data_IF_506855859726
#
_entry.id   IF_506855859726
#
_cell.length_a   1.000
_cell.length_b   1.000
_cell.length_c   1.000
_cell.angle_alpha   90.00
_cell.angle_beta   90.00
_cell.angle_gamma   90.00
#
_symmetry.space_group_name_H-M   'P 1'
#
loop_
_entity.id
_entity.type
_entity.pdbx_description
1 polymer ?
#
# COMPACT_ATOMS: atom_id res chain seq x y z
N UNK A 1 -19.47 2.12 -29.64
CA UNK A 1 -20.79 2.48 -28.72
C UNK A 1 -20.63 1.50 -27.72
N UNK A 2 -19.20 0.81 -26.86
CA UNK A 2 -19.25 -0.67 -26.48
C UNK A 2 -19.64 -0.07 -24.27
N UNK A 3 -20.47 -0.90 -24.45
CA UNK A 3 -21.39 -1.05 -23.05
C UNK A 3 -19.51 -1.21 -21.87
N UNK A 4 -19.54 0.20 -21.64
CA UNK A 4 -18.84 -0.13 -20.29
C UNK A 4 -19.79 -0.95 -19.21
N UNK A 5 -19.19 -2.00 -18.88
CA UNK A 5 -19.90 -2.99 -18.08
C UNK A 5 -19.72 -2.39 -16.38
N UNK A 6 -20.88 -2.05 -16.12
CA UNK A 6 -21.14 -1.32 -14.74
C UNK A 6 -20.64 -1.60 -13.46
N UNK A 7 -19.69 -3.45 -13.88
CA UNK A 7 -19.26 -3.71 -12.81
C UNK A 7 -18.56 -2.82 -11.53
N UNK A 8 -18.98 -2.81 -10.66
CA UNK A 8 -18.07 -2.42 -9.57
C UNK A 8 -16.57 -3.10 -9.61
N UNK A 9 -15.56 -2.45 -9.19
CA UNK A 9 -14.48 -3.28 -8.87
C UNK A 9 -14.39 -4.50 -8.28
N UNK A 10 -13.68 -5.21 -8.39
CA UNK A 10 -13.05 -6.27 -7.57
C UNK A 10 -12.41 -5.77 -6.44
N UNK A 11 -13.32 -6.34 -5.37
CA UNK A 11 -12.65 -5.83 -3.62
C UNK A 11 -12.40 -7.16 -3.10
N UNK A 12 -11.61 -7.27 -1.99
CA UNK A 12 -10.82 -8.70 -1.61
C UNK A 12 -11.95 -9.07 -0.50
N UNK A 13 -12.54 -9.74 -0.51
CA UNK A 13 -13.64 -10.31 0.42
C UNK A 13 -13.87 -10.11 2.32
N UNK A 14 -12.83 -9.99 2.93
CA UNK A 14 -12.73 -9.79 3.47
C UNK A 14 -12.34 -8.41 4.62
N UNK A 15 -12.87 -7.35 3.35
CA UNK A 15 -12.12 -6.37 3.31
C UNK A 15 -13.52 -5.31 4.53
N UNK A 16 -14.04 -5.36 4.75
CA UNK A 16 -14.78 -5.20 6.13
C UNK A 16 -14.39 -5.91 7.57
N UNK A 17 -13.85 -6.79 7.59
CA UNK A 17 -13.45 -7.79 8.29
C UNK A 17 -11.86 -6.70 8.92
N UNK A 18 -11.57 -6.96 8.32
CA UNK A 18 -9.90 -6.00 7.72
C UNK A 18 -10.35 -4.35 8.81
N UNK A 19 -11.42 -4.01 8.13
CA UNK A 19 -11.94 -2.29 8.57
C UNK A 19 -11.82 -2.53 10.18
N UNK A 20 -12.75 -3.30 10.47
CA UNK A 20 -13.48 -3.22 11.72
C UNK A 20 -11.71 -3.99 12.40
N UNK A 21 -11.25 -4.91 12.16
CA UNK A 21 -9.97 -5.31 12.65
C UNK A 21 -8.94 -4.10 13.32
N UNK A 22 -8.54 -3.15 11.99
CA UNK A 22 -7.86 -1.91 12.29
C UNK A 22 -8.82 -1.22 13.31
N UNK A 23 -9.68 -0.63 13.69
CA UNK A 23 -10.06 -0.29 14.05
C UNK A 23 -10.28 0.00 16.04
N UNK A 24 -9.56 -1.53 15.82
CA UNK A 24 -9.26 -2.06 17.84
C UNK A 24 -8.20 -1.24 18.12
N UNK A 25 -8.26 -0.16 19.25
CA UNK A 25 -6.48 0.09 19.59
C UNK A 25 -6.53 -0.79 21.10
N UNK A 26 -4.77 -1.41 20.47
CA UNK A 26 -4.29 -1.55 21.75
C UNK A 26 -3.42 -1.00 23.24
N UNK A 27 -3.94 -0.75 24.31
CA UNK A 27 -3.72 0.15 25.19
C UNK A 27 -2.14 -0.52 25.74
N UNK A 28 -1.68 -1.33 25.14
CA UNK A 28 -0.07 -1.89 25.82
C UNK A 28 0.87 -1.06 25.06
N UNK A 29 2.16 -0.72 25.57
CA UNK A 29 2.73 -0.03 25.07
C UNK A 29 3.55 -0.84 23.80
N UNK A 30 2.90 -0.89 22.79
CA UNK A 30 3.96 -1.43 21.47
C UNK A 30 4.87 -0.89 21.12
N UNK A 31 6.29 -1.51 21.71
CA UNK A 31 7.44 -1.34 21.45
C UNK A 31 8.05 0.06 21.48
N UNK A 32 8.99 0.67 23.01
CA UNK A 32 9.14 1.99 23.15
C UNK A 32 9.65 2.78 22.14
N UNK A 33 9.83 4.12 21.83
CA UNK A 33 10.36 4.88 21.14
C UNK A 33 12.14 4.81 21.76
N UNK A 34 12.56 4.41 22.42
CA UNK A 34 13.69 3.89 23.42
C UNK A 34 14.48 3.08 22.77
N UNK A 35 13.85 1.40 22.11
CA UNK A 35 14.47 1.03 21.50
C UNK A 35 15.28 1.37 19.96
N UNK A 36 14.67 2.71 19.44
CA UNK A 36 15.05 2.76 17.95
C UNK A 36 16.69 3.36 17.90
N UNK A 37 17.26 3.67 19.03
CA UNK A 37 18.59 4.36 19.35
C UNK A 37 19.90 3.41 19.20
N UNK A 38 18.82 2.04 19.00
CA UNK A 38 20.17 0.94 18.61
C UNK A 38 19.49 0.55 17.24
N UNK A 39 20.94 0.26 16.13
CA UNK A 39 20.32 -1.26 15.43
C UNK A 39 20.32 -2.64 15.44
N UNK A 40 19.20 -2.58 16.25
CA UNK A 40 19.12 -3.73 17.35
C UNK A 40 18.16 -4.88 16.41
N UNK A 41 18.93 -5.28 15.77
CA UNK A 41 18.35 -6.49 15.13
C UNK A 41 17.39 -7.72 15.66
N UNK A 42 16.92 -7.57 17.28
CA UNK A 42 16.82 -8.28 17.89
C UNK A 42 15.46 -8.87 17.62
N UNK A 43 14.78 -9.95 17.59
CA UNK A 43 13.44 -10.18 17.74
C UNK A 43 12.80 -10.12 19.49
N UNK A 44 11.40 -9.39 18.92
CA UNK A 44 11.20 -8.91 20.12
C UNK A 44 9.65 -9.45 20.12
N UNK A 45 8.63 -9.25 20.69
CA UNK A 45 7.17 -9.82 20.58
C UNK A 45 6.24 -9.30 19.86
N UNK A 46 5.81 -9.23 18.77
CA UNK A 46 4.69 -9.22 17.82
C UNK A 46 3.61 -8.10 18.44
N UNK A 47 2.93 -8.82 19.87
CA UNK A 47 1.57 -8.59 20.14
C UNK A 47 1.72 -9.05 21.59
N UNK A 48 1.04 -7.99 22.14
CA UNK A 48 0.72 -8.75 23.95
C UNK A 48 -0.43 -9.78 23.69
N UNK A 49 -0.39 -10.98 24.81
CA UNK A 49 -1.23 -11.91 25.07
C UNK A 49 -2.81 -11.60 24.66
N UNK A 50 -3.39 -10.25 24.82
CA UNK A 50 -4.75 -10.08 24.55
C UNK A 50 -4.42 -9.65 22.99
N UNK A 51 -4.11 -9.04 22.75
CA UNK A 51 -3.82 -8.71 21.15
C UNK A 51 -3.07 -9.51 20.16
N UNK A 52 -3.17 -10.69 20.75
CA UNK A 52 -2.71 -11.70 19.63
C UNK A 52 -3.21 -12.26 18.78
N UNK A 53 -4.60 -12.93 19.01
CA UNK A 53 -5.28 -13.48 18.15
C UNK A 53 -5.78 -12.58 16.81
N UNK A 54 -5.94 -10.84 17.48
CA UNK A 54 -6.14 -10.08 16.52
C UNK A 54 -5.16 -9.88 15.61
N UNK A 55 -4.05 -9.61 15.82
CA UNK A 55 -2.77 -9.83 15.14
C UNK A 55 -2.52 -10.83 14.04
N UNK A 56 -2.81 -12.03 14.39
CA UNK A 56 -2.95 -13.42 13.73
C UNK A 56 -3.53 -12.87 12.39
N UNK A 57 -5.05 -12.64 13.20
CA UNK A 57 -6.05 -12.72 12.23
C UNK A 57 -5.82 -11.28 11.05
N UNK A 58 -5.41 -10.40 11.56
CA UNK A 58 -4.68 -9.32 10.89
C UNK A 58 -4.15 -10.12 9.65
N UNK A 59 -2.83 -10.10 10.24
CA UNK A 59 -1.36 -10.87 9.56
C UNK A 59 -1.97 -12.53 8.35
N UNK A 60 -3.13 -12.93 8.86
CA UNK A 60 -3.79 -13.92 8.08
C UNK A 60 -4.18 -13.50 6.72
N UNK A 61 -5.18 -12.46 7.26
CA UNK A 61 -6.07 -12.08 6.25
C UNK A 61 -5.29 -10.90 5.24
N UNK A 62 -4.20 -10.25 5.69
CA UNK A 62 -3.34 -9.94 4.69
C UNK A 62 -2.34 -10.47 3.84
N UNK A 63 -1.86 -11.64 4.54
CA UNK A 63 -1.20 -12.57 3.68
C UNK A 63 -1.67 -12.97 2.20
N UNK A 64 -3.14 -12.93 2.32
CA UNK A 64 -3.91 -12.73 0.62
C UNK A 64 -4.08 -11.65 0.20
N UNK A 65 -3.64 -10.50 0.48
CA UNK A 65 -3.62 -9.56 -0.30
C UNK A 65 -2.35 -9.49 -1.32
N UNK A 66 -2.16 -8.07 -2.01
CA UNK A 66 -0.84 -7.99 -2.65
C UNK A 66 0.03 -8.77 -4.01
N UNK A 67 -1.52 -9.75 -4.74
CA UNK A 67 -0.74 -10.69 -5.44
C UNK A 67 0.43 -10.21 -6.02
N UNK A 68 1.31 -11.25 -6.03
CA UNK A 68 2.66 -11.15 -7.13
C UNK A 68 4.10 -9.99 -6.52
N UNK A 69 3.34 -8.82 -5.37
CA UNK A 69 3.98 -8.28 -4.63
C UNK A 69 4.93 -9.25 -3.47
N UNK A 70 4.45 -9.86 -3.26
CA UNK A 70 4.99 -11.17 -1.76
C UNK A 70 6.95 -11.44 -1.90
N UNK A 71 7.05 -11.55 -3.66
CA UNK A 71 8.06 -12.52 -4.01
C UNK A 71 8.81 -11.29 -4.79
N UNK A 72 8.60 -9.94 -4.58
CA UNK A 72 9.80 -8.84 -5.10
C UNK A 72 10.06 -7.90 -4.02
N UNK A 73 10.69 -7.36 -4.21
CA UNK A 73 11.33 -5.76 -3.72
C UNK A 73 11.32 -6.22 -2.10
N UNK A 74 11.04 -5.08 -1.11
CA UNK A 74 10.60 -5.39 0.23
C UNK A 74 9.27 -6.88 0.48
N UNK A 75 8.66 -7.10 -0.45
CA UNK A 75 7.68 -8.32 -0.06
C UNK A 75 8.34 -9.61 0.75
N UNK A 76 9.45 -9.97 -0.08
CA UNK A 76 9.82 -11.50 1.23
C UNK A 76 10.13 -10.82 2.42
N UNK A 77 10.66 -10.02 2.88
CA UNK A 77 10.81 -9.56 3.85
C UNK A 77 9.46 -9.35 4.97
N UNK A 78 8.72 -8.29 4.50
CA UNK A 78 7.14 -8.00 5.14
C UNK A 78 6.58 -9.58 5.06
N UNK A 79 6.51 -10.42 4.02
CA UNK A 79 6.06 -11.90 4.46
C UNK A 79 6.58 -12.27 5.53
N UNK A 80 8.28 -12.52 5.75
CA UNK A 80 8.76 -13.01 6.15
C UNK A 80 8.39 -12.42 8.24
N UNK A 81 8.11 -11.16 8.32
CA UNK A 81 7.94 -10.90 9.11
C UNK A 81 6.53 -10.98 9.52
N UNK A 82 5.27 -11.50 8.96
CA UNK A 82 4.15 -11.65 8.90
C UNK A 82 3.78 -13.25 9.51
N UNK A 83 4.50 -13.62 9.10
CA UNK A 83 4.62 -15.12 8.62
C UNK A 83 4.99 -15.78 10.67
N UNK A 84 6.68 -14.89 11.24
CA UNK A 84 6.91 -14.73 12.15
C UNK A 84 6.02 -14.61 13.26
N UNK A 85 5.40 -13.45 13.09
CA UNK A 85 4.21 -12.76 13.97
C UNK A 85 3.07 -13.77 14.00
N UNK A 86 2.41 -14.53 13.22
CA UNK A 86 1.95 -15.71 13.08
C UNK A 86 2.13 -16.90 14.40
N UNK A 87 3.30 -16.98 13.64
CA UNK A 87 4.42 -18.40 13.94
C UNK A 87 4.68 -18.39 15.54
N UNK A 88 5.40 -17.44 15.63
CA UNK A 88 6.37 -17.61 17.02
C UNK A 88 5.71 -16.59 17.61
N UNK A 89 4.60 -15.18 17.23
CA UNK A 89 4.57 -14.10 18.08
C UNK A 89 5.69 -12.93 17.91
N UNK A 90 6.98 -13.00 16.74
CA UNK A 90 7.84 -12.60 16.94
C UNK A 90 8.00 -11.24 15.59
N UNK A 91 8.20 -10.24 15.96
CA UNK A 91 8.55 -9.14 15.16
C UNK A 91 10.10 -8.89 15.21
N UNK A 92 10.52 -8.06 14.15
CA UNK A 92 11.92 -6.89 13.74
C UNK A 92 11.72 -6.07 14.60
N UNK A 93 12.63 -5.90 15.76
CA UNK A 93 12.38 -4.90 16.84
C UNK A 93 12.50 -3.92 16.59
N UNK A 94 12.28 -3.04 15.45
CA UNK A 94 11.38 -1.52 14.96
C UNK A 94 10.54 -1.60 14.41
N UNK A 95 9.65 -3.16 14.11
CA UNK A 95 8.71 -3.18 13.37
C UNK A 95 7.27 -3.45 13.88
N UNK A 96 6.32 -2.08 14.23
CA UNK A 96 4.94 -3.08 14.86
C UNK A 96 4.06 -3.97 13.82
N UNK A 97 3.32 -4.96 13.97
CA UNK A 97 3.24 -6.01 12.45
C UNK A 97 1.51 -5.14 12.05
N UNK A 98 0.85 -4.91 12.98
CA UNK A 98 -0.42 -4.12 13.32
C UNK A 98 -0.36 -2.84 12.30
N UNK A 99 0.50 -2.03 12.67
CA UNK A 99 0.55 -0.64 12.80
C UNK A 99 0.81 -0.56 11.25
N UNK A 100 2.18 -2.09 10.85
CA UNK A 100 2.52 -1.81 9.35
C UNK A 100 1.35 -2.59 8.33
N UNK A 101 0.50 -3.32 8.94
CA UNK A 101 -0.82 -3.73 8.29
C UNK A 101 -1.75 -2.69 8.53
N UNK A 102 -2.21 -1.93 9.26
CA UNK A 102 -3.12 -1.16 9.28
C UNK A 102 -2.94 0.59 8.54
N UNK A 103 -1.09 0.62 8.59
CA UNK A 103 -0.95 1.45 6.89
C UNK A 103 -0.97 1.05 5.73
N UNK A 104 -0.39 -0.06 5.26
CA UNK A 104 -1.20 -0.33 4.12
C UNK A 104 -2.03 -0.71 3.52
N UNK A 105 -3.08 -1.16 4.53
CA UNK A 105 -4.38 -1.32 3.98
C UNK A 105 -5.05 0.40 4.16
N UNK A 106 -4.93 1.13 4.98
CA UNK A 106 -5.28 2.71 4.72
C UNK A 106 -4.71 3.47 3.52
N UNK A 107 -3.24 3.35 3.14
CA UNK A 107 -2.95 3.94 2.01
C UNK A 107 -3.19 3.03 0.93
N UNK A 108 -3.40 2.07 0.81
CA UNK A 108 -5.00 1.66 -0.49
C UNK A 108 -5.74 1.76 -0.42
N UNK A 109 -6.36 1.75 0.06
CA UNK A 109 -7.84 2.50 0.31
C UNK A 109 -7.81 3.72 -0.41
N UNK A 110 -7.05 4.72 0.21
CA UNK A 110 -6.49 6.11 0.08
C UNK A 110 -6.59 6.28 -1.36
N UNK A 111 -5.47 5.30 -2.09
CA UNK A 111 -5.27 5.45 -3.44
C UNK A 111 -6.59 5.04 -4.73
N UNK A 112 -7.63 4.06 -4.03
CA UNK A 112 -8.65 3.60 -4.74
C UNK A 112 -9.60 5.23 -4.45
N UNK A 113 -9.59 5.46 -3.36
CA UNK A 113 -10.64 7.04 -3.18
C UNK A 113 -10.14 7.64 -4.45
N UNK A 114 -8.85 7.96 -4.42
CA UNK A 114 -8.85 9.06 -5.01
C UNK A 114 -8.33 8.89 -7.06
N UNK A 115 -8.10 7.09 -6.75
CA UNK A 115 -8.76 7.01 -8.46
C UNK A 115 -10.12 7.30 -8.73
N UNK A 116 -11.25 6.68 -7.68
CA UNK A 116 -12.24 7.14 -7.66
C UNK A 116 -12.76 8.76 -8.00
N UNK A 117 -12.30 9.15 -7.32
CA UNK A 117 -13.04 10.65 -6.99
C UNK A 117 -12.28 11.66 -8.44
N UNK A 118 -11.24 11.16 -9.16
CA UNK A 118 -10.43 11.74 -10.49
C UNK A 118 -11.23 11.01 -11.36
N UNK A 119 -12.17 9.77 -11.69
CA UNK A 119 -12.69 8.77 -12.37
C UNK A 119 -11.62 8.44 -13.33
N UNK A 120 -10.85 7.67 -13.01
CA UNK A 120 -9.54 7.20 -13.24
C UNK A 120 -10.11 5.81 -13.83
N UNK A 121 -9.17 4.96 -14.76
CA UNK A 121 -9.94 3.49 -15.00
C UNK A 121 -9.32 3.39 -13.92
N UNK A 122 -9.93 2.06 -13.35
CA UNK A 122 -9.57 0.93 -12.31
C UNK A 122 -8.76 -0.22 -12.76
N UNK A 123 -7.70 -0.04 -12.40
CA UNK A 123 -6.44 -1.18 -13.21
C UNK A 123 -7.43 -2.79 -13.06
N UNK A 124 -7.32 -3.12 -14.11
CA UNK A 124 -7.33 -4.84 -14.12
C UNK A 124 -9.31 -4.75 -13.71
N UNK A 125 -9.85 -3.70 -13.79
CA UNK A 125 -11.18 -3.53 -12.56
C UNK A 125 -10.44 -4.16 -11.02
N UNK A 126 -9.85 -4.07 -10.90
CA UNK A 126 -9.20 -4.51 -9.25
C UNK A 126 -9.01 -3.65 -8.09
N UNK A 127 -9.37 -3.38 -6.87
CA UNK A 127 -8.54 -2.64 -5.86
C UNK A 127 -7.37 -2.60 -5.94
N UNK A 128 -6.72 -1.73 -5.60
CA UNK A 128 -5.63 -1.60 -4.85
C UNK A 128 -4.76 -2.67 -4.36
N UNK A 129 -5.48 -3.03 -3.32
CA UNK A 129 -4.74 -4.19 -2.11
C UNK A 129 -4.71 -5.48 -2.54
N UNK A 130 -5.80 -5.58 -4.04
CA UNK A 130 -5.76 -7.15 -4.63
C UNK A 130 -5.19 -6.86 -5.92
N UNK A 131 -4.40 -5.76 -6.39
CA UNK A 131 -4.26 -5.88 -7.73
C UNK A 131 -3.07 -5.91 -8.01
N UNK A 132 -2.92 -6.68 -9.32
CA UNK A 132 -0.97 -7.66 -9.69
C UNK A 132 -0.62 -6.64 -10.82
N UNK A 133 0.64 -6.27 -10.59
CA UNK A 133 1.18 -5.27 -11.55
C UNK A 133 1.37 -6.54 -12.63
N UNK A 134 1.80 -7.47 -12.59
CA UNK A 134 2.54 -9.01 -12.90
C UNK A 134 0.77 -9.50 -14.03
N UNK A 135 -0.28 -9.40 -14.07
CA UNK A 135 -1.37 -9.97 -14.74
C UNK A 135 -2.04 -8.88 -14.98
N UNK A 136 -2.19 -7.41 -14.96
CA UNK A 136 -1.76 -6.61 -15.75
C UNK A 136 -1.47 -6.25 -16.89
N UNK A 137 0.24 -6.19 -16.14
CA UNK A 137 1.42 -6.35 -17.57
C UNK A 137 1.09 -7.44 -18.59
N UNK A 138 0.97 -8.42 -18.68
CA UNK A 138 -0.08 -9.80 -19.45
C UNK A 138 -1.63 -9.48 -20.13
N UNK A 139 -2.23 -8.92 -19.35
CA UNK A 139 -3.33 -8.87 -19.97
C UNK A 139 -3.23 -7.07 -21.59
N UNK A 140 -2.52 -6.75 -20.58
CA UNK A 140 -2.03 -5.37 -21.61
C UNK A 140 -0.65 -5.97 -22.84
N UNK A 141 -0.15 -6.79 -22.36
CA UNK A 141 0.87 -7.49 -23.46
C UNK A 141 -0.07 -8.28 -24.91
N UNK A 142 -1.31 -9.05 -24.40
CA UNK A 142 -2.24 -9.32 -25.08
C UNK A 142 -2.86 -8.11 -25.80
N UNK A 143 -3.30 -7.14 -25.60
CA UNK A 143 -3.69 -6.35 -26.14
C UNK A 143 -2.50 -5.66 -27.29
N UNK A 144 -2.43 -6.33 -28.41
CA UNK A 144 -1.39 -5.61 -28.88
C UNK A 144 -0.59 -4.13 -29.70
N UNK A 145 -1.59 -3.48 -28.88
CA UNK A 145 -1.85 -2.33 -30.09
C UNK A 145 -1.75 -0.80 -29.63
N UNK A 146 -0.48 -0.95 -28.12
CA UNK A 146 -0.03 0.73 -27.44
C UNK A 146 1.03 0.77 -27.45
N UNK A 147 1.46 1.01 -28.72
CA UNK A 147 3.05 1.96 -28.67
C UNK A 147 3.39 2.90 -27.88
N UNK A 148 4.35 2.70 -27.55
CA UNK A 148 5.24 3.39 -25.98
C UNK A 148 4.10 3.29 -24.45
N UNK A 149 3.06 2.32 -24.44
CA UNK A 149 3.06 2.02 -23.07
C UNK A 149 3.85 1.88 -21.94
N UNK A 150 4.74 1.10 -22.16
CA UNK A 150 6.06 0.78 -21.26
C UNK A 150 7.00 2.28 -20.76
N UNK A 151 6.79 3.06 -21.84
CA UNK A 151 7.48 4.48 -21.80
C UNK A 151 6.88 4.97 -21.26
N UNK A 152 5.43 5.72 -21.37
CA UNK A 152 4.06 6.68 -20.56
C UNK A 152 3.93 5.98 -19.04
N UNK A 153 4.31 4.46 -18.98
CA UNK A 153 4.07 3.98 -17.49
C UNK A 153 5.26 4.71 -16.70
N UNK A 154 6.68 3.97 -17.37
CA UNK A 154 7.87 4.84 -16.48
C UNK A 154 7.98 6.26 -16.48
N UNK A 155 7.12 6.88 -16.99
CA UNK A 155 7.21 8.30 -16.92
C UNK A 155 6.43 8.55 -16.02
N UNK A 156 5.32 8.21 -16.03
CA UNK A 156 4.45 8.27 -14.17
C UNK A 156 4.53 8.00 -13.24
N UNK A 157 5.15 6.86 -13.14
CA UNK A 157 5.65 5.80 -11.96
C UNK A 157 7.17 6.56 -11.86
N UNK A 158 7.66 7.44 -12.41
CA UNK A 158 9.32 8.15 -12.00
C UNK A 158 8.69 8.93 -11.25
N UNK A 159 7.25 10.40 -11.72
CA UNK A 159 6.69 11.32 -11.19
C UNK A 159 6.15 10.77 -9.75
N UNK A 160 5.52 9.39 -9.18
CA UNK A 160 5.17 9.21 -7.93
C UNK A 160 6.30 8.73 -7.09
N UNK A 161 7.56 8.14 -7.58
CA UNK A 161 8.80 7.90 -6.87
C UNK A 161 9.23 8.81 -6.50
N UNK A 162 9.15 10.28 -7.32
CA UNK A 162 9.72 11.40 -6.38
C UNK A 162 8.62 12.43 -5.92
N UNK A 163 7.41 11.76 -5.95
CA UNK A 163 6.80 12.58 -5.19
C UNK A 163 6.17 11.86 -3.30
N UNK A 164 5.09 12.94 -3.27
CA UNK A 164 5.28 12.79 -1.67
C UNK A 164 3.87 11.92 -1.61
N UNK A 165 4.08 10.61 -1.54
CA UNK A 165 3.15 9.03 -1.80
C UNK A 165 3.43 9.22 0.04
N UNK A 166 1.83 8.30 0.68
CA UNK A 166 2.30 8.02 1.78
C UNK A 166 3.59 6.96 2.21
N UNK A 167 4.31 7.46 3.25
CA UNK A 167 5.88 6.48 3.48
C UNK A 167 5.69 5.94 4.57
N UNK A 168 5.79 4.57 4.90
CA UNK A 168 5.85 4.37 6.53
C UNK A 168 6.70 4.71 7.30
N UNK A 169 6.45 4.81 8.63
CA UNK A 169 7.15 5.12 9.52
C UNK A 169 8.22 3.90 9.64
N UNK A 170 9.16 3.69 10.58
CA UNK A 170 9.92 3.00 10.99
C UNK A 170 9.33 1.51 11.66
N UNK A 171 8.16 2.18 12.39
CA UNK A 171 7.27 1.21 12.67
C UNK A 171 6.44 0.65 12.36
N UNK A 172 6.12 1.17 10.87
CA UNK A 172 5.46 0.25 9.72
C UNK A 172 6.16 -0.21 8.96
N UNK A 173 7.51 -0.14 9.31
CA UNK A 173 8.25 -1.05 8.13
C UNK A 173 8.68 -0.54 7.24
N UNK A 174 9.32 -1.51 5.90
CA UNK A 174 9.87 -1.23 4.35
C UNK A 174 8.54 -0.76 3.96
N UNK A 175 9.31 0.50 2.66
CA UNK A 175 8.25 0.88 1.63
C UNK A 175 7.11 -0.26 1.22
N UNK A 176 6.13 0.66 0.74
CA UNK A 176 5.33 -0.04 0.06
C UNK A 176 4.64 0.12 -1.37
N UNK A 177 5.43 -0.43 -1.97
CA UNK A 177 5.73 0.08 -3.75
C UNK A 177 4.49 -0.13 -4.88
N UNK A 178 3.67 -0.77 -4.37
CA UNK A 178 1.94 -1.11 -4.86
C UNK A 178 1.74 0.35 -5.27
N UNK A 179 1.50 1.56 -4.39
CA UNK A 179 0.81 2.38 -4.48
C UNK A 179 1.39 3.19 -5.45
N UNK A 180 2.99 3.56 -5.91
CA UNK A 180 3.03 4.16 -7.42
C UNK A 180 2.47 2.97 -8.12
N UNK A 181 2.81 2.00 -8.58
CA UNK A 181 2.62 1.12 -9.36
C UNK A 181 0.86 1.10 -9.73
N UNK A 182 0.38 1.15 -8.89
CA UNK A 182 -1.21 1.38 -8.72
C UNK A 182 -1.98 2.23 -9.64
N UNK A 183 -1.29 3.58 -8.99
CA UNK A 183 -1.80 5.06 -9.55
C UNK A 183 -0.89 4.97 -11.06
N UNK A 184 0.17 4.42 -11.43
CA UNK A 184 0.90 4.33 -12.71
C UNK A 184 -0.08 3.99 -13.13
N UNK A 185 -0.61 2.65 -13.44
CA UNK A 185 -1.39 2.03 -14.22
C UNK A 185 -2.72 2.50 -14.49
N UNK A 186 -3.70 3.11 -13.16
CA UNK A 186 -4.77 3.67 -13.17
C UNK A 186 -4.70 5.15 -14.46
N UNK A 187 -3.52 5.90 -14.20
CA UNK A 187 -3.05 6.82 -15.36
C UNK A 187 -2.59 6.39 -16.79
N UNK A 188 -1.93 5.11 -16.83
CA UNK A 188 -1.54 4.92 -18.45
C UNK A 188 -2.95 4.27 -18.73
N UNK A 189 -3.80 3.39 -18.39
CA UNK A 189 -5.06 3.31 -18.67
C UNK A 189 -5.99 3.87 -18.73
N UNK A 190 -6.20 5.20 -18.21
CA UNK A 190 -6.77 6.78 -19.37
C UNK A 190 -6.51 7.08 -20.26
N UNK A 191 -5.23 6.66 -20.75
CA UNK A 191 -4.98 6.57 -22.41
C UNK A 191 -4.71 8.17 -23.01
N UNK A 192 -4.13 9.14 -22.01
CA UNK A 192 -3.71 10.93 -22.06
C UNK A 192 -2.47 10.74 -22.96
N UNK A 193 -2.02 12.03 -23.14
CA UNK A 193 -0.97 12.33 -23.40
C UNK A 193 -0.09 12.14 -22.63
N UNK A 194 0.79 12.18 -22.81
CA UNK A 194 2.32 12.23 -21.63
C UNK A 194 2.03 13.29 -20.51
N UNK A 195 1.89 15.10 -21.41
CA UNK A 195 1.72 15.68 -20.81
C UNK A 195 0.31 16.01 -20.05
N UNK A 196 -0.76 15.38 -20.08
CA UNK A 196 -1.69 15.00 -19.42
C UNK A 196 -2.18 14.20 -18.53
N UNK A 197 -0.92 13.19 -18.73
CA UNK A 197 -0.35 11.83 -17.59
C UNK A 197 -0.06 12.82 -16.88
N UNK A 198 0.94 13.12 -16.91
CA UNK A 198 1.99 13.70 -16.25
C UNK A 198 1.31 15.27 -15.12
N UNK A 199 0.24 16.01 -15.47
CA UNK A 199 -0.35 16.78 -14.58
C UNK A 199 -1.74 16.04 -13.69
N UNK A 200 -2.03 15.50 -14.56
CA UNK A 200 -3.06 13.99 -13.51
C UNK A 200 -2.39 13.63 -12.40
N UNK A 201 -1.01 13.17 -12.47
CA UNK A 201 -0.52 12.49 -11.72
C UNK A 201 -0.04 13.56 -10.31
N UNK A 202 0.44 14.58 -10.57
CA UNK A 202 0.69 16.13 -9.94
C UNK A 202 -0.90 16.12 -9.25
N UNK A 203 -1.68 15.97 -9.58
CA UNK A 203 -3.21 16.18 -8.95
C UNK A 203 -3.58 15.26 -8.32
N UNK A 204 -2.97 14.12 -8.52
CA UNK A 204 -2.69 12.82 -7.34
C UNK A 204 -2.25 13.03 -6.18
N UNK A 205 -0.65 13.64 -6.29
CA UNK A 205 -0.11 13.88 -5.88
C UNK A 205 -0.69 14.76 -4.40
N UNK A 206 -1.56 16.23 -5.02
CA UNK A 206 -2.17 17.07 -4.00
C UNK A 206 -3.51 16.71 -3.41
N UNK A 207 -4.35 15.68 -4.00
CA UNK A 207 -5.26 15.06 -2.86
C UNK A 207 -4.72 13.93 -2.05
N UNK A 208 -3.47 13.09 -2.15
CA UNK A 208 -2.53 12.65 -1.29
C UNK A 208 -2.50 13.39 -0.08
N UNK A 209 -1.47 14.47 -0.71
CA UNK A 209 -1.23 15.58 0.35
C UNK A 209 -2.27 16.44 1.23
N UNK A 210 -3.31 16.48 0.82
CA UNK A 210 -4.95 17.21 1.45
C UNK A 210 -5.05 16.15 2.48
N UNK A 211 -5.15 14.90 2.09
CA UNK A 211 -5.86 13.38 2.40
C UNK A 211 -4.59 13.28 3.65
N UNK A 212 -3.57 13.18 3.87
CA UNK A 212 -2.77 12.69 4.54
C UNK A 212 -2.74 13.95 6.03
N UNK A 213 -2.93 14.70 5.62
CA UNK A 213 -3.55 15.81 6.95
C UNK A 213 -4.18 15.60 7.68
N UNK A 214 -5.68 14.42 7.03
CA UNK A 214 -6.59 14.42 8.03
C UNK A 214 -6.44 13.06 8.41
N UNK A 215 -5.42 11.95 8.40
CA UNK A 215 -5.51 10.53 8.51
C UNK A 215 -3.52 10.61 9.23
N UNK A 216 -3.68 10.52 10.59
CA UNK A 216 -2.57 10.24 11.41
C UNK A 216 -1.70 8.79 10.99
N UNK A 217 -2.12 7.78 10.57
CA UNK A 217 -1.58 6.61 10.12
C UNK A 217 -0.76 6.96 8.89
N UNK A 218 -1.23 7.59 7.96
CA UNK A 218 -0.31 8.14 6.77
C UNK A 218 -0.06 9.28 6.86
N UNK A 219 0.17 9.92 7.57
CA UNK A 219 0.85 11.27 8.38
C UNK A 219 2.27 11.27 8.52
N UNK A 220 2.96 9.97 8.14
CA UNK A 220 4.39 10.79 8.65
C UNK A 220 5.13 11.53 8.28
N UNK A 221 5.62 12.81 8.81
CA UNK A 221 6.75 13.84 8.61
C UNK A 221 7.78 13.07 9.33
N UNK A 222 8.97 13.08 8.68
CA UNK A 222 10.32 13.18 9.45
C UNK A 222 10.56 14.35 10.01
N UNK A 223 10.50 14.20 11.40
CA UNK A 223 10.31 15.12 11.72
C UNK A 223 12.07 15.73 11.74
N UNK A 224 12.83 16.48 11.00
CA UNK A 224 14.45 16.63 10.74
C UNK A 224 14.10 17.79 11.89
N UNK A 225 14.84 16.69 13.03
CA UNK A 225 15.71 17.67 14.32
C UNK A 225 16.77 18.26 13.31
N UNK A 226 16.52 19.55 12.72
CA UNK A 226 17.76 20.42 12.52
C UNK A 226 17.79 20.80 14.35
N UNK A 227 18.70 20.83 14.93
CA UNK A 227 19.16 21.11 15.97
C UNK A 227 20.07 22.38 15.30
#
# INVERSE_FOLDING_TARGET
MDSRDDASPEVFLESETMNDLIKIKCDHPRLSKDFFDQEDSRMVSASCPKCHDRMVTMATLFLQTCPGSWDRGFGPLMRGMLRRAIQTNESLGTVDIVDAIAFRWKAAQLVDRIVRELDLPVPSNKTCIIWSKYDWTLSDREEDQRPYFGHQYRRIWAAFRDGDLPEPSLQQGPPFVLLQEYLSAAITEARLSEQKSLALAKLVLEHVHHARQCDPDLNYQYESDEA
#
